data_IF_672027608530
#
_entry.id   IF_672027608530
#
_cell.length_a   1.000
_cell.length_b   1.000
_cell.length_c   1.000
_cell.angle_alpha   90.00
_cell.angle_beta   90.00
_cell.angle_gamma   90.00
#
_symmetry.space_group_name_H-M   'P 1'
#
loop_
_entity.id
_entity.type
_entity.pdbx_description
1 polymer ?
#
# COMPACT_ATOMS: atom_id res chain seq x y z
N UNK A 1 -9.54 13.53 4.43
CA UNK A 1 -9.38 12.13 4.50
C UNK A 1 -9.30 11.78 2.91
N UNK A 2 -8.01 10.94 2.61
CA UNK A 2 -7.51 10.54 1.31
C UNK A 2 -7.63 9.19 1.15
N UNK A 3 -8.40 8.22 0.56
CA UNK A 3 -8.56 6.64 0.43
C UNK A 3 -8.66 5.81 -0.84
N UNK A 4 -8.00 4.95 -0.46
CA UNK A 4 -7.43 3.65 -1.19
C UNK A 4 -8.99 3.30 -2.67
N UNK A 5 -9.22 4.09 -3.65
CA UNK A 5 -9.66 3.42 -4.62
C UNK A 5 -9.42 2.20 -5.45
N UNK A 6 -10.69 1.90 -5.66
CA UNK A 6 -10.31 0.42 -6.31
C UNK A 6 -9.68 0.82 -8.15
N UNK A 7 -9.22 -0.51 -8.30
CA UNK A 7 -8.39 -0.33 -9.88
C UNK A 7 -7.37 0.06 -9.84
N UNK A 8 -7.31 1.27 -8.79
CA UNK A 8 -5.84 2.83 -8.98
C UNK A 8 -4.70 2.11 -8.16
N UNK A 9 -3.69 2.40 -9.05
CA UNK A 9 -2.42 2.59 -8.96
C UNK A 9 -1.79 3.07 -7.93
N UNK A 10 -0.89 2.71 -6.84
CA UNK A 10 -0.55 3.43 -6.06
C UNK A 10 1.18 3.12 -5.63
N UNK A 11 2.25 4.17 -5.72
CA UNK A 11 4.02 4.04 -5.68
C UNK A 11 4.21 4.80 -4.55
N UNK A 12 5.51 3.97 -4.14
CA UNK A 12 6.40 4.63 -3.22
C UNK A 12 7.86 4.20 -3.56
N UNK A 13 8.79 5.18 -3.40
CA UNK A 13 10.28 4.47 -2.91
C UNK A 13 10.40 3.93 -2.38
N UNK A 14 12.12 2.81 -2.16
CA UNK A 14 12.39 2.28 -1.25
C UNK A 14 13.27 3.20 -0.33
N UNK A 15 13.26 3.56 0.93
CA UNK A 15 14.14 4.48 1.72
C UNK A 15 15.39 4.00 1.82
N UNK A 16 16.32 2.83 1.26
CA UNK A 16 17.26 2.93 0.72
C UNK A 16 18.05 3.14 -0.62
N UNK A 17 17.14 3.21 -1.51
CA UNK A 17 17.32 3.63 -3.06
C UNK A 17 16.26 4.45 -3.95
N UNK A 18 16.18 5.26 -3.70
CA UNK A 18 14.99 6.30 -4.60
C UNK A 18 14.44 5.89 -5.75
N UNK A 19 15.58 4.92 -6.51
CA UNK A 19 15.11 4.46 -7.67
C UNK A 19 14.54 2.81 -7.42
N UNK A 20 14.42 2.73 -6.80
CA UNK A 20 13.70 1.26 -6.51
C UNK A 20 12.09 1.43 -6.01
N UNK A 21 11.14 1.71 -6.92
CA UNK A 21 9.48 1.79 -7.01
C UNK A 21 8.82 0.84 -7.04
N UNK A 22 8.10 0.95 -5.51
CA UNK A 22 7.08 0.11 -5.17
C UNK A 22 5.83 0.35 -6.32
N UNK A 23 5.33 -0.38 -6.76
CA UNK A 23 3.87 -0.33 -7.42
C UNK A 23 2.86 -1.02 -7.23
N UNK A 24 1.63 -0.94 -6.43
CA UNK A 24 0.36 -1.66 -6.48
C UNK A 24 -0.57 -1.10 -6.38
N UNK A 25 -1.36 -2.33 -7.43
CA UNK A 25 -3.21 -1.91 -7.81
C UNK A 25 -3.90 -2.38 -6.59
N UNK A 26 -4.95 -1.32 -6.42
CA UNK A 26 -5.83 -1.65 -5.52
C UNK A 26 -6.63 -2.76 -5.97
N UNK A 27 -7.11 -4.38 -5.38
CA UNK A 27 -7.91 -4.85 -6.33
C UNK A 27 -9.27 -5.10 -5.83
N UNK A 28 -9.24 -4.60 -4.42
CA UNK A 28 -10.46 -4.49 -3.70
C UNK A 28 -10.04 -3.83 -2.21
N UNK A 29 -11.37 -3.56 -1.87
CA UNK A 29 -11.19 -2.44 -0.76
C UNK A 29 -12.19 -2.97 0.29
N UNK A 30 -12.39 -2.62 1.90
CA UNK A 30 -13.40 -2.63 2.76
C UNK A 30 -12.91 -1.27 3.88
N UNK A 31 -13.61 -1.23 4.63
CA UNK A 31 -13.79 -0.07 5.40
C UNK A 31 -12.42 -0.10 6.01
N UNK A 32 -11.62 -1.54 6.33
CA UNK A 32 -10.37 -1.71 7.45
C UNK A 32 -9.24 -1.86 6.33
N UNK A 33 -9.66 -2.72 5.42
CA UNK A 33 -8.54 -3.77 4.62
C UNK A 33 -8.63 -3.20 2.95
N UNK A 34 -7.65 -3.99 2.78
CA UNK A 34 -6.96 -3.46 0.93
C UNK A 34 -6.94 -4.95 0.62
N UNK A 35 -7.11 -5.41 -0.63
CA UNK A 35 -6.38 -6.25 -0.72
C UNK A 35 -5.89 -6.34 -2.17
N UNK A 36 -4.76 -6.42 -2.10
CA UNK A 36 -3.22 -6.11 -3.82
C UNK A 36 -2.57 -7.55 -4.18
N UNK A 37 -1.74 -7.50 -4.98
CA UNK A 37 -1.07 -8.69 -5.18
C UNK A 37 0.17 -8.37 -5.34
N UNK A 38 0.65 -8.91 -4.45
CA UNK A 38 2.22 -9.17 -3.96
C UNK A 38 2.96 -10.36 -4.50
N UNK A 39 4.01 -10.31 -5.19
CA UNK A 39 4.81 -11.45 -5.75
C UNK A 39 3.81 -12.74 -6.24
N UNK A 40 2.81 -12.13 -7.27
CA UNK A 40 1.77 -12.71 -7.82
C UNK A 40 0.72 -13.74 -6.99
N UNK A 41 0.69 -13.38 -5.37
CA UNK A 41 -0.83 -13.51 -4.82
C UNK A 41 -1.53 -12.35 -4.21
N UNK A 42 -2.74 -13.03 -3.93
CA UNK A 42 -3.25 -11.93 -3.35
C UNK A 42 -3.41 -11.59 -1.85
N UNK A 43 -2.67 -10.70 -1.22
CA UNK A 43 -2.92 -10.33 0.30
C UNK A 43 -3.64 -9.34 0.73
N UNK A 44 -3.99 -9.87 2.01
CA UNK A 44 -5.00 -8.69 2.65
C UNK A 44 -4.04 -7.69 3.49
N UNK A 45 -3.80 -6.53 3.44
CA UNK A 45 -3.61 -5.75 4.26
C UNK A 45 -4.43 -4.25 4.94
N UNK A 46 -3.81 -4.64 6.38
CA UNK A 46 -4.71 -3.46 6.80
C UNK A 46 -4.76 -1.83 6.71
N UNK A 47 -5.68 -1.19 6.44
CA UNK A 47 -5.56 0.24 6.26
C UNK A 47 -5.51 0.80 7.63
N UNK A 48 -4.54 1.68 7.90
CA UNK A 48 -4.38 2.74 8.67
C UNK A 48 -4.14 4.21 8.70
N UNK A 49 -4.41 5.00 9.46
CA UNK A 49 -4.82 6.65 8.88
C UNK A 49 -3.45 7.51 9.50
N UNK A 50 -2.69 8.32 8.59
CA UNK A 50 -1.65 9.01 9.06
C UNK A 50 -1.78 10.03 7.93
N UNK A 51 -1.41 11.29 8.80
CA UNK A 51 -1.77 12.70 8.43
C UNK A 51 -2.73 12.64 7.02
N UNK A 52 -3.97 12.40 7.82
CA UNK A 52 -5.85 12.21 7.04
C UNK A 52 -5.37 11.50 5.53
N UNK A 53 -4.63 10.64 5.74
CA UNK A 53 -4.48 9.56 4.98
C UNK A 53 -4.43 8.07 4.61
N UNK A 54 -5.43 7.39 4.26
CA UNK A 54 -5.00 5.58 4.06
C UNK A 54 -3.79 5.56 3.83
N UNK A 55 -3.25 4.91 4.75
CA UNK A 55 -1.81 4.06 4.55
C UNK A 55 -1.85 2.44 4.66
N UNK A 56 -0.85 1.92 3.62
CA UNK A 56 -1.16 0.23 4.07
C UNK A 56 0.88 -0.06 3.69
N UNK A 57 1.27 -1.14 4.66
CA UNK A 57 2.62 -1.68 4.32
C UNK A 57 2.15 -3.31 3.47
N UNK A 58 2.55 -2.60 2.09
CA UNK A 58 2.30 -3.92 0.79
C UNK A 58 3.14 -5.26 1.22
N UNK A 59 4.51 -5.01 1.87
CA UNK A 59 5.08 -6.35 2.10
C UNK A 59 4.81 -6.69 4.11
N UNK A 60 4.37 -6.28 4.54
CA UNK A 60 4.27 -5.91 5.99
C UNK A 60 5.00 -5.04 6.98
N UNK A 61 5.02 -5.37 7.84
CA UNK A 61 5.55 -4.38 8.92
C UNK A 61 7.16 -4.74 9.52
N UNK A 62 7.98 -4.10 8.77
CA UNK A 62 8.94 -4.64 8.91
C UNK A 62 9.96 -2.72 9.35
N UNK A 63 11.34 -3.25 9.64
CA UNK A 63 12.21 -1.74 9.47
C UNK A 63 12.17 -1.91 8.23
N UNK A 64 11.96 -0.26 7.30
CA UNK A 64 12.70 0.54 6.22
C UNK A 64 11.20 -0.59 5.29
N UNK A 65 10.28 -0.71 5.90
CA UNK A 65 9.41 -1.16 4.71
C UNK A 65 8.19 -0.06 4.12
N UNK A 66 8.25 -0.25 2.75
CA UNK A 66 7.79 0.67 2.03
C UNK A 66 6.14 1.26 2.32
N UNK A 67 5.81 2.22 2.79
CA UNK A 67 4.16 2.48 2.35
C UNK A 67 3.72 3.06 1.43
N UNK A 68 2.66 2.59 1.23
CA UNK A 68 1.65 3.23 -0.03
C UNK A 68 0.50 4.49 0.98
N UNK A 69 0.23 5.11 0.21
CA UNK A 69 -0.42 6.53 0.77
C UNK A 69 -1.66 6.40 -0.49
N UNK A 70 -2.86 6.87 -0.13
CA UNK A 70 -3.66 7.26 -1.09
C UNK A 70 -3.67 8.95 -1.51
#
# INVERSE_FOLDING_TARGET
MKRFEIAKTYMTCSACDHNCIFSHKILYRTKKMVIIKVHGENVRRKIEVYNDSETIYPYGKYSMAPILTA
#
